data_IF_116092524787
#
_entry.id   IF_116092524787
#
_cell.length_a   1.000
_cell.length_b   1.000
_cell.length_c   1.000
_cell.angle_alpha   90.00
_cell.angle_beta   90.00
_cell.angle_gamma   90.00
#
_symmetry.space_group_name_H-M   'P 1'
#
loop_
_entity.id
_entity.type
_entity.pdbx_description
1 polymer ?
#
# COMPACT_ATOMS: atom_id res chain seq x y z
N UNK A 1 -17.87 4.59 -3.84
CA UNK A 1 -17.03 5.67 -3.10
C UNK A 1 -15.63 5.04 -3.50
N UNK A 2 -14.89 5.92 -3.84
CA UNK A 2 -13.61 6.11 -4.41
C UNK A 2 -12.21 6.42 -3.20
N UNK A 3 -12.50 5.55 -1.95
CA UNK A 3 -11.90 6.56 -0.53
C UNK A 3 -10.59 5.58 -0.85
N UNK A 4 -10.66 4.75 -0.70
CA UNK A 4 -9.16 4.23 -0.85
C UNK A 4 -7.50 4.55 -1.65
N UNK A 5 -7.99 4.65 -3.09
CA UNK A 5 -7.03 5.04 -4.13
C UNK A 5 -6.52 6.79 -3.37
N UNK A 6 -7.91 7.01 -2.98
CA UNK A 6 -7.50 8.80 -2.88
C UNK A 6 -6.67 8.65 -1.55
N UNK A 7 -6.62 7.75 -0.47
CA UNK A 7 -6.25 7.81 0.60
C UNK A 7 -4.60 7.20 0.52
N UNK A 8 -4.50 6.49 -0.45
CA UNK A 8 -2.85 6.16 -1.09
C UNK A 8 -2.38 6.78 -1.77
N UNK A 9 -2.90 8.29 -2.44
CA UNK A 9 -2.62 9.41 -3.08
C UNK A 9 -2.17 10.24 -2.06
N UNK A 10 -3.01 10.21 -1.33
CA UNK A 10 -2.90 11.44 0.15
C UNK A 10 -1.40 11.15 0.93
N UNK A 11 -1.07 9.92 1.20
CA UNK A 11 -0.22 9.34 2.24
C UNK A 11 1.20 9.72 0.89
N UNK A 12 1.36 9.02 -0.45
CA UNK A 12 2.61 9.61 -1.05
C UNK A 12 2.32 10.94 -0.83
N UNK A 13 1.31 11.62 -1.14
CA UNK A 13 2.05 13.27 -1.28
C UNK A 13 2.30 13.51 0.04
N UNK A 14 2.09 13.29 1.10
CA UNK A 14 2.54 13.31 2.68
C UNK A 14 4.38 12.74 2.27
N UNK A 15 4.14 11.98 1.84
CA UNK A 15 5.87 11.28 1.68
C UNK A 15 6.71 12.21 0.70
N UNK A 16 6.28 12.42 -0.34
CA UNK A 16 7.14 12.71 -1.12
C UNK A 16 7.20 14.87 -0.77
N UNK A 17 6.08 15.30 -0.12
CA UNK A 17 6.28 17.11 0.21
C UNK A 17 6.34 17.45 1.49
N UNK A 18 6.18 15.87 2.90
CA UNK A 18 5.88 16.56 3.88
C UNK A 18 6.91 16.38 4.74
N UNK A 19 8.15 15.46 4.29
CA UNK A 19 9.31 14.26 4.78
C UNK A 19 9.05 14.23 6.16
N UNK A 20 8.22 13.34 6.11
CA UNK A 20 7.82 13.04 7.85
C UNK A 20 8.81 12.22 8.36
N UNK A 21 9.30 12.42 9.56
CA UNK A 21 10.55 12.06 10.34
C UNK A 21 10.52 10.68 11.04
N UNK A 22 9.22 9.85 10.70
CA UNK A 22 8.70 8.59 10.88
C UNK A 22 7.64 8.26 10.12
N UNK A 23 8.53 8.16 8.59
CA UNK A 23 7.07 7.14 7.76
C UNK A 23 6.70 6.06 8.00
N UNK A 24 7.39 5.23 8.53
CA UNK A 24 7.11 3.68 9.54
C UNK A 24 6.07 3.98 10.25
N UNK A 25 5.92 5.08 11.27
CA UNK A 25 5.03 5.06 12.31
C UNK A 25 3.70 5.39 11.94
N UNK A 26 3.82 6.58 10.84
CA UNK A 26 2.67 6.77 10.05
C UNK A 26 1.85 5.76 9.02
N UNK A 27 2.55 4.86 8.56
CA UNK A 27 2.11 3.67 8.26
C UNK A 27 1.64 2.89 8.71
N UNK A 28 2.30 2.27 9.43
CA UNK A 28 1.58 1.44 10.67
C UNK A 28 0.46 1.75 11.56
N UNK A 29 0.11 3.25 11.91
CA UNK A 29 -1.18 4.20 12.44
C UNK A 29 -1.85 3.48 11.24
N UNK A 30 -1.81 3.78 9.68
CA UNK A 30 -2.99 4.44 9.24
C UNK A 30 -3.37 2.85 8.13
N UNK A 31 -2.27 2.01 8.07
CA UNK A 31 -2.58 1.25 6.93
C UNK A 31 -3.47 0.56 7.05
N UNK A 32 -4.50 0.09 7.74
CA UNK A 32 -5.85 -0.41 8.08
C UNK A 32 -6.93 0.66 7.18
N UNK A 33 -7.02 2.19 7.55
CA UNK A 33 -7.76 2.78 6.75
C UNK A 33 -6.71 2.75 5.33
N UNK A 34 -6.09 2.89 4.81
CA UNK A 34 -5.55 2.92 3.21
C UNK A 34 -5.69 1.69 2.75
N UNK A 35 -5.61 0.69 3.71
CA UNK A 35 -6.00 -0.40 2.91
C UNK A 35 -7.50 -1.17 3.04
N UNK A 36 -8.35 -0.76 3.61
CA UNK A 36 -9.93 -0.92 3.75
C UNK A 36 -10.59 -1.09 2.70
N UNK A 37 -10.39 -0.73 1.34
CA UNK A 37 -10.77 -1.24 -0.23
C UNK A 37 -10.55 -2.54 -0.18
N UNK A 38 -9.10 -2.82 -0.10
CA UNK A 38 -8.02 -3.90 -0.96
C UNK A 38 -8.78 -4.66 -0.95
N UNK A 39 -9.83 -5.80 0.29
CA UNK A 39 -10.14 -6.73 0.73
C UNK A 39 -11.49 -7.00 -0.44
N UNK A 40 -11.93 -5.88 -0.60
CA UNK A 40 -13.52 -5.31 -1.07
C UNK A 40 -12.92 -5.65 -2.98
N UNK A 41 -12.13 -5.11 -3.16
CA UNK A 41 -11.68 -5.03 -4.61
C UNK A 41 -11.13 -6.53 -4.80
N UNK A 42 -10.24 -6.99 -4.29
CA UNK A 42 -9.58 -8.46 -4.14
C UNK A 42 -10.73 -9.67 -4.60
N UNK A 43 -11.86 -9.56 -3.50
CA UNK A 43 -12.87 -10.57 -3.77
C UNK A 43 -13.93 -10.39 -4.72
N UNK A 44 -13.80 -8.91 -5.67
CA UNK A 44 -14.26 -8.77 -7.24
C UNK A 44 -13.84 -9.80 -8.23
N UNK A 45 -12.12 -10.03 -7.92
CA UNK A 45 -11.40 -10.54 -8.91
C UNK A 45 -11.64 -11.88 -9.03
N UNK A 46 -12.39 -13.20 -9.76
CA UNK A 46 -12.84 -13.89 -9.97
C UNK A 46 -11.51 -14.75 -9.75
N UNK A 47 -10.62 -14.37 -9.84
CA UNK A 47 -8.73 -15.94 -10.11
C UNK A 47 -8.62 -15.49 -8.26
N UNK A 48 -9.46 -14.41 -7.20
CA UNK A 48 -9.11 -14.40 -5.58
C UNK A 48 -10.58 -14.18 -4.56
N UNK A 49 -11.45 -14.63 -5.83
CA UNK A 49 -12.52 -15.06 -4.62
C UNK A 49 -12.84 -15.87 -3.60
N UNK A 50 -12.06 -17.09 -3.51
CA UNK A 50 -12.22 -18.03 -2.88
C UNK A 50 -10.55 -18.07 -2.01
N UNK A 51 -9.88 -16.93 -2.33
CA UNK A 51 -8.54 -16.46 -1.35
C UNK A 51 -8.98 -16.20 -0.20
N UNK A 52 -8.50 -16.29 0.88
CA UNK A 52 -8.45 -15.78 1.76
C UNK A 52 -7.38 -15.13 2.15
N UNK A 53 -7.28 -13.67 1.89
CA UNK A 53 -6.16 -12.79 2.76
C UNK A 53 -6.38 -12.33 4.11
N UNK A 54 -4.94 -12.66 4.77
CA UNK A 54 -4.98 -12.59 5.72
C UNK A 54 -4.14 -11.07 5.44
N UNK A 55 -4.70 -10.19 6.82
CA UNK A 55 -4.16 -8.79 7.32
C UNK A 55 -2.58 -8.31 6.59
N UNK A 56 -1.72 -9.31 6.46
CA UNK A 56 -0.33 -9.27 5.99
C UNK A 56 -0.44 -8.84 4.85
N UNK A 57 -1.15 -9.72 4.11
CA UNK A 57 -1.35 -9.40 2.35
C UNK A 57 -1.78 -8.84 2.28
N UNK A 58 -2.83 -8.01 2.58
CA UNK A 58 -3.63 -6.83 2.69
C UNK A 58 -2.58 -5.51 2.52
N UNK A 59 -1.65 -5.37 3.86
CA UNK A 59 -0.83 -4.61 3.83
C UNK A 59 0.18 -4.23 2.78
N UNK A 60 0.96 -5.96 2.41
CA UNK A 60 1.65 -5.98 1.19
C UNK A 60 1.30 -5.74 0.02
N UNK A 61 0.43 -5.81 -0.54
CA UNK A 61 -0.41 -5.13 -1.46
C UNK A 61 -0.89 -3.40 -1.84
N UNK A 62 -0.78 -3.42 -0.23
CA UNK A 62 -0.90 -1.40 -0.28
C UNK A 62 0.07 -1.66 -0.16
N UNK A 63 1.42 -1.67 0.06
CA UNK A 63 2.86 -1.36 -0.19
C UNK A 63 3.38 -1.41 -1.56
N UNK A 64 2.42 -2.25 -2.37
CA UNK A 64 3.10 -2.35 -3.47
C UNK A 64 2.04 -1.46 -4.62
N UNK A 65 1.08 -1.03 -3.81
CA UNK A 65 0.17 0.09 -4.72
C UNK A 65 0.73 1.38 -4.25
N UNK A 66 1.36 1.25 -3.34
CA UNK A 66 2.02 3.07 -2.94
C UNK A 66 3.06 2.97 -3.49
N UNK A 67 4.23 2.02 -3.46
CA UNK A 67 5.30 2.60 -4.61
C UNK A 67 5.00 2.47 -5.89
N UNK A 68 3.99 1.89 -6.35
CA UNK A 68 3.41 2.19 -7.81
C UNK A 68 3.14 3.34 -8.21
N UNK A 69 2.06 4.35 -6.85
CA UNK A 69 2.15 5.18 -7.14
C UNK A 69 3.15 6.33 -6.64
N UNK A 70 4.01 6.03 -6.05
CA UNK A 70 5.24 6.96 -5.80
C UNK A 70 6.24 7.16 -7.12
N UNK A 71 6.23 6.05 -7.95
CA UNK A 71 6.95 5.78 -9.15
C UNK A 71 6.37 6.49 -10.45
N UNK A 72 4.94 7.17 -10.42
CA UNK A 72 4.58 7.95 -11.53
C UNK A 72 5.06 9.19 -11.16
N UNK A 73 4.93 9.58 -9.69
CA UNK A 73 5.66 11.08 -9.19
C UNK A 73 7.21 10.96 -9.55
N UNK A 74 8.22 10.18 -9.76
CA UNK A 74 9.91 9.93 -10.16
C UNK A 74 10.35 9.39 -8.88
N UNK A 75 9.32 9.08 -7.62
CA UNK A 75 9.64 8.43 -6.29
C UNK A 75 9.33 6.95 -6.04
N UNK A 76 9.79 6.31 -4.69
CA UNK A 76 9.71 5.03 -4.86
C UNK A 76 9.59 4.50 -3.21
N UNK A 77 9.58 3.34 -2.62
CA UNK A 77 9.80 3.40 -1.04
C UNK A 77 10.94 3.36 -0.45
N UNK A 78 11.93 3.07 -1.67
CA UNK A 78 13.35 3.12 -0.84
C UNK A 78 14.34 4.29 -0.68
N UNK A 79 13.82 5.48 -1.12
CA UNK A 79 14.23 6.76 -1.14
C UNK A 79 13.54 7.03 0.45
N UNK A 80 12.22 6.81 0.88
CA UNK A 80 12.31 7.03 2.46
C UNK A 80 12.40 6.04 3.55
N UNK A 81 13.15 6.71 4.52
CA UNK A 81 14.06 6.07 5.18
C UNK A 81 12.68 4.98 5.81
N UNK A 82 13.40 3.93 6.88
CA UNK A 82 12.42 3.01 7.34
C UNK A 82 11.00 2.57 6.84
N UNK A 83 10.73 3.55 6.00
CA UNK A 83 9.45 2.67 5.38
C UNK A 83 9.78 0.81 5.25
N UNK A 84 8.45 -0.15 5.02
CA UNK A 84 8.55 -1.04 4.99
C UNK A 84 8.25 -1.51 2.97
N UNK A 85 9.04 -2.37 2.70
CA UNK A 85 8.93 -2.98 1.39
C UNK A 85 8.13 -3.78 1.19
N UNK A 86 7.48 -3.58 -0.04
CA UNK A 86 5.98 -4.93 -0.32
C UNK A 86 7.48 -6.02 -0.57
N UNK A 87 6.84 -6.80 0.17
CA UNK A 87 7.50 -7.83 -0.60
C UNK A 87 7.24 -8.29 -2.21
N UNK A 88 8.46 -8.77 -2.76
CA UNK A 88 7.90 -8.36 -4.17
C UNK A 88 7.47 -9.49 -4.69
N UNK A 89 6.76 -9.43 -5.67
CA UNK A 89 5.74 -10.61 -6.50
C UNK A 89 6.47 -12.08 -6.86
N UNK A 90 7.47 -12.45 -6.09
CA UNK A 90 8.12 -13.50 -6.45
C UNK A 90 8.16 -15.10 -5.22
N UNK A 91 8.03 -14.34 -4.15
CA UNK A 91 7.64 -15.09 -2.67
C UNK A 91 6.45 -15.57 -2.62
N UNK A 92 5.19 -15.21 -3.16
CA UNK A 92 4.18 -15.88 -3.21
C UNK A 92 3.58 -15.59 -4.50
N UNK A 93 3.58 -17.18 -5.23
CA UNK A 93 2.90 -16.79 -6.51
C UNK A 93 1.32 -16.51 -6.92
N UNK A 94 1.44 -15.10 -7.48
CA UNK A 94 -0.16 -14.27 -7.32
C UNK A 94 -0.33 -15.02 -8.42
#
# INVERSE_FOLDING_TARGET
>A
IQTGRSLRCLFVIILCYCNPSHPERLWETWRHKICDDLRRQLSHIPHYQDRQFEDHHIYDYGLYLLNKILMEFGDDLTKHPNMPLPNGPDNDGY
#
